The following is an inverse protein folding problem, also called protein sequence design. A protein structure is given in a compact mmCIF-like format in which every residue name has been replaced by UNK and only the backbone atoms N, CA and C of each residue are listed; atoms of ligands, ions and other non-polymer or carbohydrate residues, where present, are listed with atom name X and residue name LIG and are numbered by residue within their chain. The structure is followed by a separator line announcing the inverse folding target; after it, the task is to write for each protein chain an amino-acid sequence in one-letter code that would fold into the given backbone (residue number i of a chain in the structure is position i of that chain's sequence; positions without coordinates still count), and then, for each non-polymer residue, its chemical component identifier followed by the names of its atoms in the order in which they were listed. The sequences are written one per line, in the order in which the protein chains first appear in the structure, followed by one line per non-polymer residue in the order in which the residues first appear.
data_IF_385902412507
#
_entry.id   IF_385902412507
#
_cell.length_a   1.000
_cell.length_b   1.000
_cell.length_c   1.000
_cell.angle_alpha   90.00
_cell.angle_beta   90.00
_cell.angle_gamma   90.00
#
_symmetry.space_group_name_H-M   'P 1'
#
loop_
_entity.id
_entity.type
_entity.pdbx_description
1 polymer ?
#
# COMPACT_ATOMS: atom_id res chain seq x y z
N UNK A 1 -27.50 11.10 -23.70
CA UNK A 1 -26.92 10.22 -22.97
C UNK A 1 -25.14 10.37 -23.04
N UNK A 2 -25.07 11.25 -22.00
CA UNK A 2 -23.44 11.51 -21.81
C UNK A 2 -22.21 10.12 -21.97
N UNK A 3 -21.56 9.56 -22.81
CA UNK A 3 -20.43 8.36 -22.52
C UNK A 3 -19.65 8.78 -21.37
N UNK A 4 -19.82 8.27 -20.46
CA UNK A 4 -18.26 8.62 -19.35
C UNK A 4 -17.48 7.30 -19.84
N UNK A 5 -16.34 7.10 -20.91
CA UNK A 5 -15.04 6.69 -21.09
C UNK A 5 -14.85 6.09 -19.53
N UNK A 6 -15.17 5.50 -18.78
CA UNK A 6 -14.53 4.88 -17.36
C UNK A 6 -13.02 4.35 -17.83
N UNK A 7 -11.89 4.21 -18.35
CA UNK A 7 -10.73 3.30 -18.32
C UNK A 7 -10.48 2.80 -16.74
N UNK A 8 -10.89 1.78 -16.68
CA UNK A 8 -11.21 0.47 -15.11
C UNK A 8 -9.65 0.22 -16.08
N UNK A 9 -8.78 0.71 -15.60
CA UNK A 9 -7.26 -0.24 -15.67
C UNK A 9 -7.37 -1.13 -14.64
N UNK A 10 -6.88 -2.71 -14.82
CA UNK A 10 -6.73 -3.15 -13.99
C UNK A 10 -6.35 -2.67 -12.80
N UNK A 11 -7.32 -3.31 -11.88
CA UNK A 11 -6.86 -2.93 -10.45
C UNK A 11 -5.82 -4.32 -10.10
N UNK A 12 -4.44 -3.34 -9.57
CA UNK A 12 -3.27 -4.35 -9.10
C UNK A 12 -3.58 -4.47 -7.63
N UNK A 13 -3.67 -5.79 -7.34
CA UNK A 13 -3.73 -6.25 -6.00
C UNK A 13 -2.57 -6.05 -4.91
N UNK A 14 -2.39 -5.91 -3.89
CA UNK A 14 -1.70 -5.06 -2.58
C UNK A 14 -0.75 -6.11 -2.64
N UNK A 15 -0.47 -7.34 -2.58
CA UNK A 15 0.11 -8.75 -2.43
C UNK A 15 0.95 -8.86 -4.15
N UNK A 16 0.20 -8.17 -5.34
CA UNK A 16 1.10 -7.92 -6.69
C UNK A 16 2.45 -7.05 -6.75
N UNK A 17 2.42 -6.03 -5.86
CA UNK A 17 2.96 -4.84 -5.25
C UNK A 17 4.75 -5.38 -5.36
N UNK A 18 5.21 -4.56 -5.75
CA UNK A 18 6.65 -5.35 -5.79
C UNK A 18 7.42 -4.58 -3.99
N UNK A 19 8.65 -5.35 -3.77
CA UNK A 19 9.18 -5.45 -2.05
C UNK A 19 8.70 -4.01 -2.06
N UNK A 20 9.42 -3.26 -2.97
CA UNK A 20 10.31 -1.77 -2.51
C UNK A 20 9.08 -0.61 -2.15
N UNK A 21 9.78 0.10 -0.81
CA UNK A 21 8.60 1.53 -0.42
C UNK A 21 8.38 2.06 -1.70
N UNK A 22 8.75 1.91 -3.16
CA UNK A 22 8.20 3.38 -3.72
C UNK A 22 7.18 2.26 -5.16
N UNK A 23 7.24 1.44 -4.83
CA UNK A 23 5.98 0.41 -5.56
C UNK A 23 4.96 0.52 -4.46
N UNK A 24 4.84 0.56 -3.38
CA UNK A 24 4.15 0.70 -1.95
C UNK A 24 3.21 2.40 -2.10
N UNK A 25 4.14 3.05 -2.18
CA UNK A 25 3.46 4.48 -2.01
C UNK A 25 3.19 4.96 -3.67
N UNK A 26 3.53 4.34 -4.80
CA UNK A 26 2.84 4.46 -5.99
C UNK A 26 1.53 4.06 -6.09
N UNK A 27 1.50 2.53 -5.76
CA UNK A 27 0.07 1.48 -5.68
C UNK A 27 -0.86 2.71 -4.80
N UNK A 28 -0.46 3.16 -3.04
CA UNK A 28 -1.18 3.70 -1.91
C UNK A 28 -1.91 5.19 -3.09
N UNK A 29 -0.62 5.92 -3.55
CA UNK A 29 -1.26 7.02 -4.07
C UNK A 29 -2.84 7.33 -5.21
N UNK A 30 -2.22 5.55 -6.01
CA UNK A 30 -3.63 5.49 -7.33
C UNK A 30 -5.13 5.81 -6.43
N UNK A 31 -4.37 4.69 -5.35
CA UNK A 31 -5.90 4.17 -4.43
C UNK A 31 -6.35 5.32 -3.65
N UNK A 32 -5.66 6.25 -3.32
CA UNK A 32 -6.06 7.25 -2.39
C UNK A 32 -6.40 8.47 -3.98
N UNK A 33 -6.99 8.23 -5.29
CA UNK A 33 -7.69 9.17 -5.96
C UNK A 33 -6.17 10.07 -6.68
N UNK A 34 -5.43 9.56 -6.41
CA UNK A 34 -4.12 10.27 -6.92
C UNK A 34 -3.33 11.61 -5.96
N UNK A 35 -4.19 11.26 -4.79
CA UNK A 35 -3.21 12.05 -3.40
C UNK A 35 -2.08 11.25 -2.46
N UNK A 36 -1.05 12.18 -2.50
CA UNK A 36 0.50 11.90 -2.53
C UNK A 36 0.11 10.95 -0.84
N UNK A 37 0.82 9.77 -0.73
CA UNK A 37 0.73 9.03 0.32
C UNK A 37 2.25 9.17 0.88
N UNK A 38 2.65 9.41 2.52
CA UNK A 38 3.79 9.11 2.31
C UNK A 38 3.96 8.73 3.88
N UNK A 39 5.13 7.80 4.12
CA UNK A 39 5.72 7.08 5.86
C UNK A 39 5.47 8.01 6.44
N UNK A 40 4.75 7.65 7.61
CA UNK A 40 4.55 8.58 9.15
C UNK A 40 5.49 7.87 10.08
N UNK A 41 5.75 6.58 10.63
CA UNK A 41 7.00 5.66 11.26
C UNK A 41 6.92 4.75 10.74
N UNK A 42 8.27 3.98 10.78
CA UNK A 42 8.39 2.98 10.95
C UNK A 42 8.71 2.44 11.90
N UNK A 43 8.44 0.98 12.73
CA UNK A 43 8.81 0.01 13.75
C UNK A 43 8.76 -1.22 13.84
N UNK A 44 9.75 -1.57 14.41
CA UNK A 44 9.91 -3.79 14.70
C UNK A 44 8.44 -3.63 15.19
N UNK A 45 6.88 -4.39 14.91
CA UNK A 45 6.35 -5.15 16.03
C UNK A 45 6.67 -6.50 15.93
N UNK A 46 6.48 -6.69 17.39
CA UNK A 46 7.16 -7.91 18.36
C UNK A 46 6.40 -9.14 17.63
N UNK A 47 4.70 -8.84 17.69
CA UNK A 47 3.65 -9.58 17.29
C UNK A 47 3.91 -10.07 15.80
N UNK A 48 3.98 -9.03 14.76
CA UNK A 48 4.53 -9.81 13.64
C UNK A 48 5.58 -10.20 13.09
N UNK A 49 6.76 -9.82 13.91
CA UNK A 49 7.99 -10.10 14.00
C UNK A 49 8.74 -9.46 12.99
N UNK A 50 8.23 -8.34 12.67
CA UNK A 50 8.83 -7.85 10.86
C UNK A 50 8.77 -5.74 11.37
N UNK A 51 9.50 -5.40 10.38
CA UNK A 51 9.38 -3.90 10.31
C UNK A 51 7.86 -3.77 10.17
N UNK A 52 7.49 -2.85 10.22
CA UNK A 52 5.57 -2.44 10.23
C UNK A 52 5.74 -0.58 9.72
N UNK A 53 5.14 -0.52 8.67
CA UNK A 53 5.65 0.92 8.12
C UNK A 53 3.74 1.62 7.59
N UNK A 54 4.28 2.80 9.05
CA UNK A 54 2.30 3.39 9.24
C UNK A 54 2.29 4.24 8.44
N UNK A 55 1.43 4.27 7.34
CA UNK A 55 1.11 5.56 6.14
C UNK A 55 0.49 6.64 6.42
N UNK A 56 0.32 7.59 5.60
CA UNK A 56 -0.49 8.70 5.87
C UNK A 56 -1.78 8.62 5.66
N UNK A 57 -2.43 7.85 4.48
CA UNK A 57 -3.73 7.06 4.88
C UNK A 57 -3.97 6.27 6.04
N UNK A 58 -3.45 6.13 7.31
CA UNK A 58 -3.84 6.03 8.34
C UNK A 58 -3.85 4.41 8.64
N UNK A 59 -3.43 3.53 7.90
CA UNK A 59 -3.46 2.33 7.58
C UNK A 59 -2.05 2.15 8.16
N UNK A 60 -1.66 0.51 8.54
CA UNK A 60 -0.14 -0.08 8.65
C UNK A 60 0.10 -1.02 7.90
N UNK A 61 1.45 -1.09 7.24
CA UNK A 61 1.35 -2.07 5.89
C UNK A 61 3.12 -2.89 6.48
N UNK A 62 2.92 -4.25 6.19
CA UNK A 62 4.06 -4.98 6.80
C UNK A 62 4.45 -5.88 5.08
N UNK A 63 5.88 -6.66 5.23
CA UNK A 63 6.14 -7.68 3.93
C UNK A 63 5.87 -8.44 4.60
N UNK A 64 5.48 -9.91 3.95
CA UNK A 64 5.59 -11.36 4.43
C UNK A 64 7.08 -11.29 4.03
N UNK A 65 7.51 -12.95 4.37
CA UNK A 65 8.74 -13.83 3.71
C UNK A 65 8.86 -13.46 2.30
N UNK A 66 7.82 -13.58 1.40
CA UNK A 66 7.67 -13.59 0.24
C UNK A 66 8.03 -12.08 -0.72
N UNK A 67 8.28 -11.12 0.69
CA UNK A 67 8.39 -9.68 0.45
C UNK A 67 7.15 -9.21 -0.54
N UNK A 68 6.00 -9.69 -0.21
CA UNK A 68 4.29 -9.17 -1.00
C UNK A 68 3.90 -8.43 0.28
N UNK A 69 3.14 -7.58 -0.23
CA UNK A 69 2.45 -6.38 0.77
C UNK A 69 1.62 -6.85 1.81
N UNK A 70 0.98 -6.53 3.02
CA UNK A 70 -0.18 -6.96 3.81
C UNK A 70 -0.54 -5.51 4.64
N UNK A 71 -1.84 -5.62 4.77
CA UNK A 71 -2.20 -4.41 5.84
C UNK A 71 -1.72 -5.04 7.24
N UNK A 72 -1.66 -4.50 8.20
CA UNK A 72 -1.50 -5.18 9.44
C UNK A 72 -2.38 -4.36 10.09
N UNK A 73 -3.33 -5.12 10.85
CA UNK A 73 -4.34 -4.41 11.57
C UNK A 73 -4.05 -4.66 13.04
N UNK A 74 -3.72 -3.30 13.23
CA UNK A 74 -3.59 -3.19 15.09
C UNK A 74 -4.68 -3.93 15.86
#
# INVERSE_FOLDING_TARGET
MSSAFVKEGENQWLHEIGPSMNALLVFLQRENGGLRIYERKNYYNATEGRDVYQMSDGLSYAKNDEGKWYIVWD
#
